data_IF_393029634508
#
_entry.id   IF_393029634508
#
_cell.length_a   1.000
_cell.length_b   1.000
_cell.length_c   1.000
_cell.angle_alpha   90.00
_cell.angle_beta   90.00
_cell.angle_gamma   90.00
#
_symmetry.space_group_name_H-M   'P 1'
#
loop_
_entity.id
_entity.type
_entity.pdbx_description
1 polymer ?
#
# COMPACT_ATOMS: atom_id res chain seq x y z
N UNK A 1 2.90 -4.90 -3.80
CA UNK A 1 2.96 -4.87 -2.48
C UNK A 1 2.74 -5.70 -1.05
N UNK A 2 1.05 -5.56 -1.51
CA UNK A 2 1.02 -5.90 -0.05
C UNK A 2 1.25 -7.59 -0.08
N UNK A 3 1.41 -8.78 -1.18
CA UNK A 3 1.68 -10.06 -0.90
C UNK A 3 3.03 -9.87 -0.04
N UNK A 4 3.63 -8.92 -0.69
CA UNK A 4 5.28 -8.16 0.10
C UNK A 4 5.47 -8.40 0.96
N UNK A 5 4.47 -7.67 1.75
CA UNK A 5 4.57 -7.29 3.10
C UNK A 5 3.84 -8.07 4.08
N UNK A 6 3.17 -8.95 3.64
CA UNK A 6 2.34 -10.24 4.39
C UNK A 6 3.49 -11.03 4.33
N UNK A 7 4.31 -11.61 3.17
CA UNK A 7 5.47 -12.13 3.28
C UNK A 7 7.01 -11.96 4.21
N UNK A 8 7.14 -10.63 4.09
CA UNK A 8 7.72 -10.12 5.78
C UNK A 8 7.39 -10.46 6.71
N UNK A 9 5.94 -10.22 6.99
CA UNK A 9 5.07 -10.54 8.27
C UNK A 9 5.15 -11.58 8.73
N UNK A 10 4.45 -12.71 7.23
CA UNK A 10 5.00 -14.10 7.98
C UNK A 10 6.83 -14.48 8.67
N UNK A 11 7.60 -14.03 8.02
CA UNK A 11 8.92 -14.22 7.95
C UNK A 11 9.34 -13.35 9.51
N UNK A 12 8.65 -12.54 10.03
CA UNK A 12 8.80 -11.95 11.41
C UNK A 12 7.90 -12.51 12.37
N UNK A 13 7.22 -13.27 11.94
CA UNK A 13 6.05 -13.61 13.06
C UNK A 13 4.66 -12.43 13.56
N UNK A 14 4.70 -11.44 12.59
CA UNK A 14 4.04 -10.26 12.49
C UNK A 14 2.17 -11.14 11.81
N UNK A 15 1.41 -10.61 12.68
CA UNK A 15 0.00 -10.80 12.81
C UNK A 15 -0.96 -9.80 11.90
N UNK A 16 -0.16 -9.05 11.48
CA UNK A 16 -1.02 -7.39 10.85
C UNK A 16 -0.55 -6.78 10.15
N UNK A 17 -0.65 -6.13 9.06
CA UNK A 17 0.07 -5.15 8.31
C UNK A 17 -0.73 -4.02 8.59
N UNK A 18 -0.36 -2.85 8.65
CA UNK A 18 -0.93 -1.61 8.74
C UNK A 18 -0.61 -0.46 7.25
N UNK A 19 -1.65 0.26 7.15
CA UNK A 19 -1.45 1.30 5.52
C UNK A 19 -1.67 2.57 5.96
N UNK A 20 -1.69 4.17 5.58
CA UNK A 20 -2.22 5.00 5.61
C UNK A 20 -3.37 5.91 4.26
N UNK A 21 -3.68 4.47 3.74
CA UNK A 21 -5.19 4.58 3.44
C UNK A 21 -6.19 5.14 3.62
N UNK A 22 -6.73 6.15 3.20
CA UNK A 22 -7.99 7.01 4.31
C UNK A 22 -8.95 7.45 2.76
N UNK A 23 -10.40 6.75 2.58
CA UNK A 23 -11.32 6.84 1.90
C UNK A 23 -11.58 7.88 0.97
N UNK A 24 -11.12 7.62 -0.20
CA UNK A 24 -12.11 8.84 -1.50
C UNK A 24 -10.24 9.91 -1.60
N UNK A 25 -9.94 9.29 -0.78
CA UNK A 25 -8.17 10.25 -1.38
C UNK A 25 -7.98 10.45 -2.15
N UNK A 26 -7.46 9.33 -2.77
CA UNK A 26 -7.25 9.16 -4.07
C UNK A 26 -7.39 7.92 -4.72
N UNK A 27 -7.47 7.92 -6.10
CA UNK A 27 -8.14 7.01 -7.41
C UNK A 27 -8.09 5.78 -6.75
N UNK A 28 -6.82 4.95 -6.16
CA UNK A 28 -6.34 3.51 -5.32
C UNK A 28 -7.63 3.18 -4.21
N UNK A 29 -7.86 4.24 -3.81
CA UNK A 29 -8.61 4.73 -2.23
C UNK A 29 -9.97 4.38 -2.50
N UNK A 30 -10.44 3.32 -3.27
CA UNK A 30 -12.08 3.96 -3.20
C UNK A 30 -12.60 2.26 -2.56
N UNK A 31 -13.46 1.50 -2.43
CA UNK A 31 -14.24 0.92 -1.78
C UNK A 31 -13.36 -0.47 -2.91
N UNK A 32 -13.54 -0.51 -4.29
CA UNK A 32 -13.51 -1.41 -5.09
C UNK A 32 -12.09 -1.59 -4.80
N UNK A 33 -10.90 -0.22 -4.97
CA UNK A 33 -9.57 -0.85 -4.84
C UNK A 33 -9.33 -1.03 -3.37
N UNK A 34 -10.08 -1.16 -1.90
CA UNK A 34 -9.38 -2.06 -0.82
C UNK A 34 -9.33 -3.61 -1.00
N UNK A 35 -10.86 -3.79 -1.45
CA UNK A 35 -11.12 -5.24 -2.24
C UNK A 35 -10.51 -5.61 -2.89
N UNK A 36 -9.43 -5.06 -4.06
CA UNK A 36 -8.81 -5.65 -4.91
C UNK A 36 -7.28 -5.56 -4.00
N UNK A 37 -6.97 -4.88 -2.88
CA UNK A 37 -5.58 -5.32 -2.49
C UNK A 37 -5.87 -6.22 -1.25
N UNK A 38 -7.10 -5.79 -0.97
CA UNK A 38 -6.96 -7.19 0.34
C UNK A 38 -7.17 -8.38 0.11
N UNK A 39 -7.85 -8.45 -1.01
CA UNK A 39 -7.55 -10.12 -2.01
C UNK A 39 -6.06 -11.18 -1.60
N UNK A 40 -5.22 -10.00 -1.64
CA UNK A 40 -3.95 -10.97 -2.03
C UNK A 40 -3.37 -10.86 -0.16
N UNK A 41 -4.23 -10.06 0.75
CA UNK A 41 -3.54 -10.68 2.43
C UNK A 41 -3.75 -11.52 3.32
N UNK A 42 -3.38 -11.97 3.82
CA UNK A 42 -3.36 -13.28 4.31
C UNK A 42 -3.93 -13.02 6.01
N UNK A 43 -3.49 -11.71 6.01
CA UNK A 43 -3.73 -11.14 7.55
C UNK A 43 -4.43 -10.05 7.63
N UNK A 44 -5.30 -9.68 8.99
CA UNK A 44 -5.86 -8.51 8.85
C UNK A 44 -4.85 -6.87 8.53
N UNK A 45 -5.28 -6.03 7.57
CA UNK A 45 -5.16 -4.80 7.25
C UNK A 45 -5.15 -3.72 8.08
N UNK A 46 -4.76 -3.31 8.96
CA UNK A 46 -4.94 -2.38 10.02
C UNK A 46 -4.88 -0.94 9.34
N UNK A 47 -6.67 0.05 8.86
CA UNK A 47 -6.54 1.28 8.21
C UNK A 47 -6.79 2.13 9.03
N UNK A 48 -6.27 2.76 10.02
CA UNK A 48 -6.55 3.79 11.44
C UNK A 48 -6.94 4.89 10.30
N UNK A 49 -6.28 5.37 9.30
CA UNK A 49 -6.56 6.61 8.55
C UNK A 49 -8.19 6.08 7.92
N UNK A 50 -8.97 5.11 7.97
CA UNK A 50 -9.86 5.40 6.95
C UNK A 50 -11.10 6.32 6.86
N UNK A 51 -11.61 6.58 7.65
CA UNK A 51 -12.43 7.36 7.65
C UNK A 51 -11.97 9.18 8.08
N UNK A 52 -10.57 9.57 7.89
CA UNK A 52 -10.41 10.83 8.11
C UNK A 52 -9.79 11.92 7.25
N UNK A 53 -10.15 12.73 7.76
CA UNK A 53 -9.82 13.95 6.49
C UNK A 53 -8.67 14.56 6.10
N UNK A 54 -7.82 14.81 5.36
CA UNK A 54 -6.58 14.85 4.70
C UNK A 54 -5.99 15.86 6.05
N UNK A 55 -7.13 17.30 6.37
CA UNK A 55 -6.12 18.39 7.43
C UNK A 55 -6.43 17.59 8.90
N UNK A 56 -6.85 17.09 9.35
CA UNK A 56 -6.86 15.77 10.04
C UNK A 56 -5.44 15.18 10.46
N UNK A 57 -5.19 14.39 9.47
CA UNK A 57 -4.36 13.68 8.85
C UNK A 57 -3.09 14.92 9.20
N UNK A 58 -2.68 15.50 8.68
CA UNK A 58 -1.98 16.59 8.52
C UNK A 58 -1.62 17.00 9.72
N UNK A 59 -2.25 17.19 10.86
CA UNK A 59 -2.23 17.87 11.99
C UNK A 59 -2.08 17.19 12.83
N UNK A 60 -2.23 15.85 12.59
CA UNK A 60 -1.37 14.58 13.30
C UNK A 60 0.02 14.82 13.35
N UNK A 61 0.24 14.73 11.83
CA UNK A 61 1.75 14.70 11.60
C UNK A 61 2.36 15.57 11.91
N UNK A 62 1.88 16.80 12.18
CA UNK A 62 3.03 17.92 12.72
C UNK A 62 3.14 17.93 14.02
N UNK A 63 2.35 17.27 14.68
CA UNK A 63 2.21 16.97 16.27
C UNK A 63 2.84 16.00 16.73
N UNK A 64 2.91 15.16 15.81
CA UNK A 64 4.32 13.70 15.75
C UNK A 64 5.57 14.02 15.26
N UNK A 65 5.88 15.29 14.25
CA UNK A 65 6.85 15.58 14.01
C UNK A 65 7.64 15.10 12.65
N UNK A 66 6.44 14.27 12.27
CA UNK A 66 6.67 13.74 10.98
C UNK A 66 6.18 14.67 9.50
N UNK A 67 5.45 15.54 9.69
CA UNK A 67 5.33 16.70 8.22
C UNK A 67 6.36 17.12 7.89
N UNK A 68 7.22 17.31 8.28
CA UNK A 68 8.34 18.33 7.69
C UNK A 68 9.21 17.10 7.10
N UNK A 69 9.37 15.81 7.32
CA UNK A 69 10.25 14.68 6.86
C UNK A 69 9.27 14.55 5.30
N UNK A 70 7.84 14.38 5.43
CA UNK A 70 7.11 13.82 4.63
C UNK A 70 6.88 14.49 3.40
N UNK A 71 6.99 15.94 3.51
CA UNK A 71 6.66 16.69 2.11
C UNK A 71 8.12 16.98 1.13
N UNK A 72 9.19 16.26 1.90
CA UNK A 72 10.37 17.00 1.08
C UNK A 72 10.29 16.43 -0.54
N UNK A 73 10.54 17.16 -1.60
CA UNK A 73 10.76 16.88 -2.69
C UNK A 73 11.53 15.88 -3.15
N UNK A 74 10.75 14.93 -3.48
CA UNK A 74 11.71 13.23 -3.67
C UNK A 74 10.38 12.88 -4.74
N UNK A 75 11.13 12.63 -6.00
CA UNK A 75 10.50 11.55 -6.76
C UNK A 75 10.15 9.98 -6.47
N UNK A 76 8.80 10.12 -5.71
CA UNK A 76 8.02 8.72 -5.79
C UNK A 76 8.00 8.00 -6.65
N UNK A 77 7.81 6.51 -6.28
CA UNK A 77 7.36 5.41 -7.72
C UNK A 77 6.07 6.19 -7.81
N UNK A 78 5.21 6.89 -6.99
CA UNK A 78 3.51 7.22 -7.67
C UNK A 78 3.97 8.13 -8.60
N UNK A 79 4.88 8.94 -9.04
CA UNK A 79 4.96 10.02 -9.25
C UNK A 79 5.59 9.67 -10.99
N UNK A 80 6.24 8.05 -10.99
CA UNK A 80 7.12 7.61 -12.23
C UNK A 80 6.36 6.66 -12.82
N UNK A 81 5.59 5.89 -12.15
CA UNK A 81 4.98 4.77 -12.95
C UNK A 81 3.54 5.27 -12.27
N UNK A 82 2.41 6.01 -12.38
CA UNK A 82 1.36 6.30 -12.39
C UNK A 82 0.57 6.33 -13.60
N UNK A 83 -0.19 5.44 -13.59
CA UNK A 83 -0.65 5.58 -15.44
C UNK A 83 -1.70 7.16 -15.44
N UNK A 84 -1.37 7.45 -16.67
CA UNK A 84 -2.50 8.61 -17.12
C UNK A 84 -3.60 9.19 -16.39
N UNK A 85 -4.77 7.31 -16.40
CA UNK A 85 -6.15 7.10 -16.18
C UNK A 85 -6.04 5.95 -15.17
N UNK A 86 -5.98 6.55 -14.10
CA UNK A 86 -5.88 5.01 -12.93
C UNK A 86 -7.40 4.50 -12.92
N UNK A 87 -7.69 3.45 -12.43
CA UNK A 87 -9.12 3.04 -12.55
C UNK A 87 -9.61 3.28 -10.87
N UNK A 88 -10.45 3.78 -10.54
CA UNK A 88 -11.27 4.18 -9.45
C UNK A 88 -12.21 3.10 -9.16
N UNK A 89 -12.70 2.23 -9.82
CA UNK A 89 -13.23 0.81 -10.18
C UNK A 89 -12.84 -0.15 -10.46
N UNK A 90 -11.67 -1.15 -9.66
CA UNK A 90 -11.05 -1.96 -10.31
C UNK A 90 -11.96 -3.02 -10.01
N UNK A 91 -11.97 -4.34 -11.08
CA UNK A 91 -12.92 -5.35 -10.77
C UNK A 91 -11.69 -6.53 -10.25
N UNK A 92 -12.20 -7.22 -8.78
CA UNK A 92 -11.35 -8.14 -8.54
C UNK A 92 -10.96 -9.25 -9.69
N UNK A 93 -11.79 -10.22 -10.81
CA UNK A 93 -11.87 -10.89 -11.74
C UNK A 93 -10.57 -10.30 -12.77
N UNK A 94 -10.87 -8.83 -12.88
CA UNK A 94 -10.27 -8.63 -14.15
C UNK A 94 -8.50 -8.17 -13.37
N UNK A 95 -8.80 -7.99 -12.21
CA UNK A 95 -7.38 -7.79 -11.90
C UNK A 95 -6.38 -9.35 -11.69
N UNK A 96 -6.98 -10.33 -11.19
CA UNK A 96 -6.43 -11.44 -11.00
C UNK A 96 -6.22 -12.31 -12.56
N UNK A 97 -7.25 -12.26 -13.18
CA UNK A 97 -6.57 -12.42 -14.92
C UNK A 97 -5.41 -11.90 -15.23
N UNK A 98 -5.34 -10.50 -14.90
CA UNK A 98 -4.08 -10.04 -15.46
C UNK A 98 -3.08 -10.34 -14.69
N UNK A 99 -3.16 -10.87 -13.28
CA UNK A 99 -1.72 -11.30 -12.40
C UNK A 99 -1.47 -12.69 -13.37
N UNK A 100 -2.65 -13.48 -13.94
CA UNK A 100 -1.75 -14.78 -14.60
C UNK A 100 -0.49 -14.84 -16.04
N UNK A 101 -0.48 -13.30 -16.57
CA UNK A 101 0.21 -12.99 -17.06
C UNK A 101 1.91 -12.97 -16.47
N UNK A 102 1.87 -12.98 -15.14
CA UNK A 102 2.89 -12.33 -14.27
C UNK A 102 3.59 -13.52 -13.51
N UNK A 103 4.63 -14.05 -13.77
CA UNK A 103 5.07 -14.61 -12.35
C UNK A 103 5.54 -14.36 -11.22
N UNK A 104 4.10 -14.09 -10.87
CA UNK A 104 3.99 -13.15 -9.47
C UNK A 104 4.60 -14.02 -7.93
N UNK A 105 4.89 -14.88 -7.77
CA UNK A 105 5.75 -16.08 -6.84
C UNK A 105 6.90 -15.27 -7.13
N UNK A 106 7.63 -15.80 -8.23
CA UNK A 106 8.48 -15.31 -8.21
C UNK A 106 9.77 -13.64 -8.26
N UNK A 107 8.87 -13.06 -8.68
CA UNK A 107 8.81 -11.45 -8.00
C UNK A 107 8.69 -11.33 -6.71
N UNK A 108 7.61 -12.00 -6.15
CA UNK A 108 7.60 -11.65 -4.31
C UNK A 108 8.82 -12.33 -3.80
N UNK A 109 9.05 -13.70 -4.45
CA UNK A 109 10.55 -13.70 -3.43
C UNK A 109 11.72 -12.90 -3.53
N UNK A 110 11.64 -12.53 -5.20
CA UNK A 110 13.08 -11.72 -5.27
C UNK A 110 12.75 -10.72 -4.74
N UNK A 111 11.71 -9.88 -4.32
CA UNK A 111 11.74 -8.59 -3.54
C UNK A 111 12.06 -8.63 -2.25
N UNK A 112 11.24 -9.87 -1.96
CA UNK A 112 11.57 -10.43 -0.10
C UNK A 112 12.93 -10.50 0.04
N UNK A 113 13.42 -11.19 -1.08
CA UNK A 113 15.02 -11.60 -0.61
C UNK A 113 15.90 -10.43 -0.70
N UNK A 114 15.94 -9.21 -1.44
CA UNK A 114 16.32 -8.01 -2.11
C UNK A 114 15.86 -7.27 -0.30
N UNK A 115 15.31 -7.41 0.91
CA UNK A 115 15.02 -6.57 1.48
C UNK A 115 15.91 -6.05 2.29
N UNK A 116 16.69 -4.81 3.25
CA UNK A 116 17.12 -4.32 3.80
C UNK A 116 16.80 -3.96 4.96
N UNK A 117 17.33 -4.14 5.78
CA UNK A 117 16.91 -3.57 7.55
C UNK A 117 18.09 -2.52 7.52
N UNK A 118 17.33 -1.23 7.67
CA UNK A 118 17.62 0.15 8.29
C UNK A 118 17.58 0.25 9.87
N UNK A 119 18.38 0.65 10.23
CA UNK A 119 18.24 1.58 11.53
C UNK A 119 18.53 2.70 11.58
N UNK A 120 17.07 3.55 11.83
CA UNK A 120 17.10 4.80 11.97
C UNK A 120 18.03 5.10 13.81
#
# INVERSE_FOLDING_TARGET
MMRVACKIAEDKEFHSVATGESMGQVASQTMEGLVVSDDVSDRPVFRPLIGMDKEDIMDIARNIGTFETSILPYEDCCTIFVPKHPKTKPRLVDIRKSEEALEIERLVEEAVNGTELIKL
#
